data_IF_028569792810
#
_entry.id   IF_028569792810
#
_cell.length_a   1.000
_cell.length_b   1.000
_cell.length_c   1.000
_cell.angle_alpha   90.00
_cell.angle_beta   90.00
_cell.angle_gamma   90.00
#
_symmetry.space_group_name_H-M   'P 1'
#
loop_
_entity.id
_entity.type
_entity.pdbx_description
1 polymer ?
#
# COMPACT_ATOMS: atom_id res chain seq x y z
N UNK A 1 4.85 -28.66 10.44
CA UNK A 1 4.09 -27.70 10.81
C UNK A 1 4.82 -26.85 9.80
N UNK A 2 5.78 -26.13 10.27
CA UNK A 2 5.94 -24.09 9.30
C UNK A 2 5.57 -24.34 8.28
N UNK A 3 6.70 -25.66 7.29
CA UNK A 3 6.80 -25.23 5.82
C UNK A 3 5.35 -25.98 5.53
N UNK A 4 4.24 -26.33 6.18
CA UNK A 4 3.14 -26.59 5.31
C UNK A 4 2.09 -25.05 5.46
N UNK A 5 2.23 -24.03 6.52
CA UNK A 5 1.55 -23.10 7.03
C UNK A 5 2.09 -21.76 5.67
N UNK A 6 3.39 -21.78 5.50
CA UNK A 6 4.06 -21.47 4.45
C UNK A 6 3.41 -21.72 3.29
N UNK A 7 3.82 -23.16 2.55
CA UNK A 7 3.01 -22.99 1.40
C UNK A 7 1.82 -23.20 1.40
N UNK A 8 0.60 -22.96 2.54
CA UNK A 8 -0.93 -22.63 2.30
C UNK A 8 -0.69 -21.48 1.96
N UNK A 9 -0.17 -19.97 2.66
CA UNK A 9 0.15 -19.02 2.62
C UNK A 9 0.55 -18.52 1.18
N UNK A 10 1.29 -19.15 0.54
CA UNK A 10 2.00 -18.97 -1.08
C UNK A 10 0.96 -19.27 -2.04
N UNK A 11 -0.27 -20.64 -1.58
CA UNK A 11 -0.75 -20.99 -2.47
C UNK A 11 -1.94 -19.96 -2.63
N UNK A 12 -2.60 -19.04 -1.47
CA UNK A 12 -3.30 -18.60 -1.28
C UNK A 12 -3.21 -17.20 -1.74
N UNK A 13 -2.28 -16.44 -1.53
CA UNK A 13 -1.28 -15.27 -1.61
C UNK A 13 -1.55 -15.27 -3.82
N UNK A 14 -0.79 -16.46 -4.42
CA UNK A 14 -1.12 -16.61 -5.40
C UNK A 14 -2.12 -16.65 -6.25
N UNK A 15 -3.06 -17.63 -5.71
CA UNK A 15 -4.67 -17.59 -6.28
C UNK A 15 -4.99 -16.19 -6.34
N UNK A 16 -5.10 -15.13 -5.39
CA UNK A 16 -5.65 -13.75 -4.88
C UNK A 16 -4.86 -13.05 -5.97
N UNK A 17 -3.92 -13.02 -6.36
CA UNK A 17 -3.04 -12.50 -6.78
C UNK A 17 -3.65 -12.32 -8.61
N UNK A 18 -3.81 -13.98 -9.06
CA UNK A 18 -4.36 -14.28 -10.49
C UNK A 18 -5.91 -13.69 -10.62
N UNK A 19 -6.78 -13.72 -9.21
CA UNK A 19 -7.88 -13.49 -9.30
C UNK A 19 -7.87 -12.29 -9.75
N UNK A 20 -6.83 -11.37 -9.06
CA UNK A 20 -7.22 -9.79 -8.89
C UNK A 20 -6.74 -9.08 -9.96
N UNK A 21 -5.69 -9.77 -10.89
CA UNK A 21 -5.40 -9.44 -12.38
C UNK A 21 -5.92 -9.60 -13.16
N UNK A 22 -7.00 -11.06 -13.44
CA UNK A 22 -8.10 -11.40 -14.06
C UNK A 22 -9.13 -10.42 -13.68
N UNK A 23 -9.89 -10.07 -12.55
CA UNK A 23 -10.63 -9.12 -12.44
C UNK A 23 -10.46 -7.93 -12.88
N UNK A 24 -9.56 -6.93 -12.37
CA UNK A 24 -9.19 -5.77 -13.10
C UNK A 24 -8.95 -5.59 -14.83
N UNK A 25 -8.18 -6.86 -15.58
CA UNK A 25 -8.30 -6.55 -16.38
C UNK A 25 -9.81 -7.48 -17.27
N UNK A 26 -10.67 -7.63 -16.76
CA UNK A 26 -11.72 -7.89 -17.51
C UNK A 26 -13.07 -7.07 -17.17
N UNK A 27 -12.53 -6.08 -16.23
CA UNK A 27 -13.26 -4.87 -15.95
C UNK A 27 -12.72 -3.79 -17.04
N UNK A 28 -11.39 -3.43 -16.74
CA UNK A 28 -10.73 -2.55 -17.83
C UNK A 28 -11.19 -2.82 -19.58
N UNK A 29 -11.58 -3.67 -19.37
CA UNK A 29 -11.35 -4.00 -21.35
C UNK A 29 -13.02 -3.83 -21.57
N UNK A 30 -13.90 -3.78 -20.97
CA UNK A 30 -15.19 -3.49 -21.20
C UNK A 30 -15.95 -2.10 -20.69
N UNK A 31 -14.70 -1.15 -20.39
CA UNK A 31 -14.43 0.18 -20.53
C UNK A 31 -15.26 0.48 -21.64
N UNK A 32 -15.74 2.40 -21.59
CA UNK A 32 -16.29 2.74 -23.20
C UNK A 32 -15.00 2.87 -23.52
N UNK A 33 -15.35 3.38 -24.95
CA UNK A 33 -14.45 3.55 -26.12
C UNK A 33 -13.89 4.88 -25.44
N UNK A 34 -14.84 5.95 -24.45
CA UNK A 34 -14.74 7.42 -24.65
C UNK A 34 -13.64 7.26 -22.93
N UNK A 35 -13.74 5.94 -21.91
CA UNK A 35 -12.72 5.85 -21.18
C UNK A 35 -11.66 5.86 -21.65
N UNK A 36 -11.14 4.75 -22.46
CA UNK A 36 -10.12 4.50 -22.92
C UNK A 36 -9.28 5.71 -23.91
N UNK A 37 -10.29 6.36 -24.54
CA UNK A 37 -9.81 7.87 -25.23
C UNK A 37 -9.61 8.63 -24.28
N UNK A 38 -9.69 8.67 -23.18
CA UNK A 38 -9.73 9.62 -22.23
C UNK A 38 -8.54 9.03 -20.29
N UNK A 39 -8.24 7.90 -20.28
CA UNK A 39 -7.30 7.33 -19.77
C UNK A 39 -6.22 6.32 -20.20
N UNK A 40 -4.59 7.40 -19.69
CA UNK A 40 -3.55 6.98 -20.16
C UNK A 40 -3.56 5.32 -19.59
N UNK A 41 -3.26 4.49 -20.94
CA UNK A 41 -2.95 2.93 -20.45
C UNK A 41 -1.93 2.77 -19.57
N UNK A 42 -0.88 3.63 -19.65
CA UNK A 42 0.15 3.01 -18.18
C UNK A 42 -0.08 3.43 -17.43
N UNK A 43 -0.96 4.65 -16.76
CA UNK A 43 -1.49 4.81 -15.54
C UNK A 43 -2.56 3.84 -15.00
N UNK A 44 -2.89 3.16 -15.95
CA UNK A 44 -4.21 2.14 -15.59
C UNK A 44 -3.33 1.01 -15.32
N UNK A 45 -2.41 0.52 -16.11
CA UNK A 45 -1.09 -0.36 -15.58
C UNK A 45 -0.71 -0.82 -14.17
N UNK A 46 -0.12 0.39 -14.26
CA UNK A 46 0.63 1.12 -12.55
C UNK A 46 -0.18 1.02 -11.68
N UNK A 47 -1.60 1.27 -11.91
CA UNK A 47 -2.63 1.23 -10.91
C UNK A 47 -3.50 -0.31 -9.97
N UNK A 48 -3.27 -1.44 -11.43
CA UNK A 48 -3.64 -2.60 -11.28
C UNK A 48 -2.26 -3.40 -10.57
N UNK A 49 -1.48 -3.13 -11.17
CA UNK A 49 -0.16 -3.69 -10.35
C UNK A 49 0.27 -2.95 -9.14
N UNK A 50 0.14 -2.38 -8.62
CA UNK A 50 0.70 -1.56 -7.63
C UNK A 50 -0.90 -2.09 -6.68
N UNK A 51 -2.07 -2.34 -7.04
CA UNK A 51 -3.44 -2.74 -6.29
C UNK A 51 -3.10 -4.02 -5.95
N UNK A 52 -2.16 -4.64 -7.36
CA UNK A 52 -2.03 -6.68 -6.10
C UNK A 52 -1.07 -6.46 -5.84
N UNK A 53 0.06 -5.95 -5.68
CA UNK A 53 1.13 -5.83 -4.86
C UNK A 53 0.98 -5.46 -3.19
N UNK A 54 -0.09 -4.67 -3.35
CA UNK A 54 -0.71 -3.96 -2.27
C UNK A 54 -1.34 -4.54 -1.28
N UNK A 55 -2.34 -5.84 -2.32
CA UNK A 55 -3.23 -7.21 -1.28
C UNK A 55 -2.19 -7.87 -1.38
N UNK A 56 -1.08 -8.25 -1.78
CA UNK A 56 0.33 -8.96 -1.55
C UNK A 56 0.85 -8.31 0.04
N UNK A 57 1.41 -7.45 -0.06
CA UNK A 57 1.68 -6.96 1.04
C UNK A 57 0.92 -7.01 2.53
N UNK A 58 -0.43 -6.52 2.34
CA UNK A 58 -1.08 -6.91 3.27
C UNK A 58 -1.41 -8.33 3.74
N UNK A 59 -1.57 -9.29 2.64
CA UNK A 59 -1.73 -10.07 3.35
C UNK A 59 -0.49 -10.72 4.41
N UNK A 60 0.94 -10.91 3.41
CA UNK A 60 1.76 -11.66 4.19
C UNK A 60 1.78 -10.30 5.41
N UNK A 61 1.10 -9.19 6.10
CA UNK A 61 1.46 -8.85 7.06
C UNK A 61 0.65 -8.80 8.37
N UNK A 62 -1.00 -9.46 7.91
CA UNK A 62 -1.61 -10.16 8.52
C UNK A 62 -1.58 -11.72 8.40
N UNK A 63 -1.22 -12.62 7.57
CA UNK A 63 -0.91 -13.98 8.37
C UNK A 63 0.38 -14.12 8.68
N UNK A 64 1.53 -13.62 8.05
CA UNK A 64 3.11 -14.18 8.29
C UNK A 64 3.57 -12.90 9.61
N UNK A 65 2.79 -12.02 9.46
CA UNK A 65 3.69 -11.02 10.80
C UNK A 65 2.52 -11.42 12.16
N UNK A 66 1.37 -10.56 11.54
CA UNK A 66 0.53 -10.27 12.99
C UNK A 66 -0.13 -11.59 13.24
N UNK A 67 -0.53 -12.13 12.83
CA UNK A 67 -1.27 -13.44 12.94
C UNK A 67 -0.80 -14.50 13.99
N UNK A 68 0.66 -15.10 13.68
CA UNK A 68 1.87 -15.64 14.88
C UNK A 68 1.80 -15.00 16.27
N UNK A 69 2.30 -13.45 15.67
CA UNK A 69 2.54 -12.95 16.42
C UNK A 69 1.33 -12.94 17.67
N UNK A 70 -0.06 -12.51 17.52
CA UNK A 70 -1.08 -12.42 18.29
C UNK A 70 -1.60 -13.96 19.23
N UNK A 71 -1.46 -14.96 17.86
CA UNK A 71 -1.30 -16.36 18.67
C UNK A 71 -0.53 -16.61 19.60
N UNK A 72 0.60 -16.29 19.74
CA UNK A 72 2.07 -16.46 20.75
C UNK A 72 1.67 -15.61 21.91
N UNK A 73 1.27 -14.06 21.55
CA UNK A 73 0.41 -13.39 22.61
C UNK A 73 -0.06 -13.41 23.47
N UNK A 74 -1.65 -13.88 23.09
CA UNK A 74 -2.49 -14.60 23.80
C UNK A 74 -2.29 -15.53 24.34
N UNK A 75 -1.66 -17.00 23.52
CA UNK A 75 -1.28 -18.12 24.31
C UNK A 75 -0.49 -17.71 25.35
N UNK A 76 0.79 -16.83 25.15
CA UNK A 76 1.50 -17.24 26.23
C UNK A 76 0.73 -16.16 27.18
N UNK A 77 -0.02 -15.11 27.35
CA UNK A 77 -0.66 -14.43 28.09
C UNK A 77 -1.87 -14.98 29.06
N UNK A 78 -2.28 -16.42 28.46
CA UNK A 78 -3.36 -17.21 28.90
C UNK A 78 -2.62 -18.24 29.72
N UNK A 79 -1.54 -18.85 29.10
CA UNK A 79 -0.27 -20.33 29.81
C UNK A 79 -0.45 -19.02 31.61
N UNK A 80 -0.03 -18.11 30.95
CA UNK A 80 0.59 -17.02 32.46
C UNK A 80 -0.41 -16.76 33.63
N UNK A 81 -1.52 -16.49 32.85
CA UNK A 81 -2.80 -16.17 34.01
C UNK A 81 -3.29 -17.38 34.32
N UNK A 82 -3.01 -19.03 33.73
CA UNK A 82 -3.44 -19.77 34.68
C UNK A 82 -2.39 -20.36 35.73
N UNK A 83 -1.13 -20.20 35.53
CA UNK A 83 0.17 -20.49 36.43
C UNK A 83 -0.14 -19.22 37.57
N UNK A 84 0.01 -18.36 37.46
CA UNK A 84 -0.21 -16.92 37.66
C UNK A 84 -0.43 -15.54 38.06
N UNK A 85 -1.77 -15.36 38.24
CA UNK A 85 -2.90 -14.91 37.44
C UNK A 85 -2.63 -13.62 37.39
N UNK A 86 -1.62 -12.44 38.32
CA UNK A 86 -1.31 -11.28 38.74
C UNK A 86 -0.16 -11.17 37.39
N UNK A 87 0.66 -11.87 37.10
CA UNK A 87 1.55 -11.85 35.60
C UNK A 87 1.30 -11.81 34.72
N UNK A 88 -0.39 -12.82 34.51
CA UNK A 88 -1.05 -12.83 33.07
C UNK A 88 -1.57 -11.49 32.89
N UNK A 89 -2.64 -10.65 34.51
CA UNK A 89 -3.20 -9.18 34.32
C UNK A 89 -1.99 -8.52 33.91
N UNK A 90 -0.90 -8.37 34.58
CA UNK A 90 -0.02 -6.93 33.96
C UNK A 90 0.21 -7.71 32.53
N UNK A 91 0.79 -8.58 32.27
CA UNK A 91 0.98 -8.77 30.55
C UNK A 91 -0.10 -8.51 29.40
N UNK A 92 -0.94 -8.70 30.18
CA UNK A 92 -2.36 -8.60 29.07
C UNK A 92 -2.71 -7.31 29.14
N UNK A 93 -3.12 -6.44 30.51
CA UNK A 93 -2.76 -4.74 30.28
C UNK A 93 -2.03 -3.85 29.63
N UNK A 94 -0.43 -3.99 29.53
CA UNK A 94 0.70 -4.00 29.02
C UNK A 94 0.52 -4.34 27.49
N UNK A 95 0.26 -5.41 27.06
CA UNK A 95 0.33 -5.62 25.74
C UNK A 95 -1.76 -4.74 24.74
N UNK A 96 -2.50 -4.85 26.08
CA UNK A 96 -3.66 -3.54 25.10
C UNK A 96 -3.09 -2.60 25.35
N UNK A 97 -2.31 -1.64 26.37
CA UNK A 97 -2.20 -0.53 26.28
C UNK A 97 -1.38 -0.32 25.18
N UNK A 98 0.07 -1.15 25.21
CA UNK A 98 0.75 -1.21 23.87
C UNK A 98 0.56 -1.22 22.30
N UNK A 99 -0.51 -2.03 22.41
CA UNK A 99 -1.29 -2.04 20.90
C UNK A 99 -2.17 -0.65 20.45
N UNK A 100 -2.30 -0.51 21.67
CA UNK A 100 -3.27 0.75 21.49
C UNK A 100 -2.60 1.94 21.11
N UNK A 101 -1.31 2.35 22.03
CA UNK A 101 -0.71 3.07 21.72
C UNK A 101 -0.18 2.99 20.20
N UNK A 102 -0.06 2.29 20.12
CA UNK A 102 1.25 1.90 18.42
C UNK A 102 0.24 2.20 17.29
N UNK A 103 -1.52 1.73 17.72
CA UNK A 103 -2.21 1.86 16.68
C UNK A 103 -3.07 2.80 16.47
N UNK A 104 -2.95 3.93 17.76
CA UNK A 104 -3.36 5.32 17.66
C UNK A 104 -2.40 6.16 17.11
N UNK A 105 -0.83 5.77 17.22
CA UNK A 105 0.37 6.64 16.55
C UNK A 105 0.48 5.96 14.98
N UNK A 106 0.57 4.81 14.59
CA UNK A 106 -0.24 4.80 13.33
C UNK A 106 -1.23 4.77 12.57
N UNK A 107 -1.97 5.06 12.86
CA UNK A 107 -3.70 5.66 12.47
C UNK A 107 -3.19 7.23 12.44
N UNK A 108 -3.09 7.99 13.65
CA UNK A 108 -3.58 8.91 13.78
C UNK A 108 -2.12 10.12 13.38
N UNK A 109 -1.18 9.74 13.20
CA UNK A 109 0.37 9.69 12.45
C UNK A 109 1.09 9.96 11.86
N UNK A 110 1.12 8.68 11.44
CA UNK A 110 1.79 8.12 10.50
C UNK A 110 0.92 8.04 8.80
N UNK A 111 -0.08 7.51 9.54
CA UNK A 111 -1.38 7.20 8.38
C UNK A 111 -1.34 8.94 7.32
N UNK A 112 -1.66 9.81 7.95
CA UNK A 112 -2.29 10.98 7.62
C UNK A 112 -1.01 11.78 6.80
N UNK A 113 0.37 11.05 7.44
CA UNK A 113 1.42 12.03 6.99
C UNK A 113 2.16 11.56 5.88
N UNK A 114 1.84 9.94 5.57
CA UNK A 114 2.43 8.93 4.35
C UNK A 114 1.30 9.41 3.01
N UNK A 115 -0.38 9.72 3.53
CA UNK A 115 -0.79 9.89 2.27
C UNK A 115 -0.96 11.18 1.85
N UNK A 116 -0.30 12.13 2.45
CA UNK A 116 0.16 13.52 2.17
C UNK A 116 1.38 13.59 1.30
N UNK A 117 2.15 12.60 1.64
CA UNK A 117 3.51 12.53 0.88
C UNK A 117 3.00 11.64 -0.66
N UNK A 118 2.42 10.73 -0.43
CA UNK A 118 1.94 9.77 -1.55
C UNK A 118 1.12 10.72 -2.57
N UNK A 119 0.27 11.40 -2.24
CA UNK A 119 -0.86 12.43 -2.68
C UNK A 119 0.91 13.89 -3.57
N UNK A 120 1.47 14.20 -2.99
CA UNK A 120 2.94 14.81 -3.92
C UNK A 120 3.25 14.02 -4.32
N UNK A 121 4.32 13.03 -4.66
CA UNK A 121 4.38 12.02 -5.47
C UNK A 121 3.77 11.22 -6.57
N UNK A 122 2.41 11.59 -6.30
CA UNK A 122 1.38 10.94 -7.61
C UNK A 122 1.71 12.65 -8.08
N UNK A 123 1.39 14.06 -7.43
CA UNK A 123 1.59 15.10 -8.74
C UNK A 123 3.05 15.39 -9.26
N UNK A 124 3.92 14.74 -8.63
CA UNK A 124 5.76 15.00 -9.02
C UNK A 124 5.18 14.25 -10.51
N UNK A 125 4.85 12.90 -10.07
CA UNK A 125 4.90 11.76 -11.29
C UNK A 125 3.95 12.08 -12.32
N UNK A 126 3.48 13.36 -12.34
CA UNK A 126 1.58 12.83 -13.01
C UNK A 126 2.86 14.58 -13.95
N UNK A 127 3.00 15.66 -13.63
CA UNK A 127 3.63 16.96 -14.04
C UNK A 127 5.19 16.42 -14.44
N UNK A 128 5.49 15.36 -14.52
CA UNK A 128 7.04 14.13 -15.26
C UNK A 128 6.57 14.05 -16.74
N UNK A 129 5.64 13.24 -15.92
CA UNK A 129 4.77 12.52 -17.46
C UNK A 129 4.23 13.53 -18.80
N UNK A 130 3.62 14.52 -18.05
CA UNK A 130 3.00 15.25 -19.34
C UNK A 130 4.22 15.95 -19.50
N UNK A 131 4.91 16.42 -19.25
CA UNK A 131 6.41 17.56 -19.39
C UNK A 131 7.28 16.37 -20.73
N UNK A 132 7.73 15.41 -20.42
CA UNK A 132 7.97 14.03 -21.40
C UNK A 132 7.23 14.01 -22.36
N UNK A 133 5.93 13.46 -22.21
CA UNK A 133 5.22 13.22 -22.91
C UNK A 133 4.64 14.35 -24.61
N UNK A 134 4.60 15.25 -23.86
CA UNK A 134 4.60 16.81 -24.42
C UNK A 134 5.67 17.18 -24.65
N UNK A 135 7.18 16.81 -24.82
CA UNK A 135 8.31 17.75 -25.15
C UNK A 135 8.28 18.19 -26.21
N UNK A 136 7.66 17.18 -27.58
CA UNK A 136 7.99 18.09 -28.64
C UNK A 136 7.25 19.31 -28.98
N UNK A 137 5.98 19.50 -28.06
CA UNK A 137 5.56 21.15 -27.99
C UNK A 137 6.50 21.88 -27.65
N UNK A 138 7.12 21.20 -26.23
CA UNK A 138 7.60 22.33 -25.70
C UNK A 138 8.91 22.72 -26.26
N UNK A 139 9.50 21.90 -27.10
CA UNK A 139 10.61 22.08 -27.91
C UNK A 139 10.33 23.24 -29.05
N UNK A 140 9.05 22.73 -29.62
CA UNK A 140 8.69 23.42 -31.05
C UNK A 140 8.16 25.06 -30.52
N UNK A 141 7.73 25.17 -28.96
CA UNK A 141 7.76 26.91 -28.34
C UNK A 141 8.94 27.55 -27.73
N UNK A 142 10.18 27.22 -27.97
CA UNK A 142 11.14 26.77 -26.85
C UNK A 142 10.97 27.14 -25.43
N UNK A 143 9.73 26.64 -24.84
CA UNK A 143 8.78 27.03 -23.19
C UNK A 143 9.70 26.21 -21.97
N UNK A 144 11.11 25.58 -22.56
CA UNK A 144 11.76 25.15 -21.82
C UNK A 144 12.04 25.45 -20.53
N UNK A 145 12.57 26.66 -20.17
CA UNK A 145 13.02 27.32 -18.84
C UNK A 145 11.33 27.45 -18.36
N UNK A 146 10.09 27.61 -18.99
CA UNK A 146 8.97 27.77 -18.28
C UNK A 146 8.47 26.74 -17.61
N UNK A 147 8.73 25.44 -18.09
CA UNK A 147 8.16 23.94 -17.54
C UNK A 147 9.63 23.49 -16.86
N UNK A 148 10.52 23.45 -16.73
CA UNK A 148 11.41 23.49 -15.55
C UNK A 148 10.91 24.55 -14.74
N UNK A 149 10.42 26.16 -14.55
CA UNK A 149 10.03 26.50 -13.24
C UNK A 149 9.02 25.89 -12.60
N UNK A 150 7.98 25.28 -13.64
CA UNK A 150 7.16 24.60 -13.18
C UNK A 150 6.75 23.62 -12.24
N UNK A 151 7.81 22.73 -12.83
CA UNK A 151 8.48 21.53 -11.93
C UNK A 151 9.13 22.02 -10.87
N UNK A 152 10.04 22.93 -10.75
CA UNK A 152 10.63 23.37 -9.94
C UNK A 152 9.74 23.49 -8.39
N UNK A 153 8.45 24.32 -8.73
CA UNK A 153 7.56 25.03 -7.82
C UNK A 153 6.78 23.76 -7.64
N UNK A 154 6.82 22.68 -8.03
CA UNK A 154 6.41 21.33 -7.19
C UNK A 154 6.99 20.46 -7.01
N UNK A 155 8.26 20.13 -6.89
CA UNK A 155 9.99 19.88 -6.00
C UNK A 155 9.79 20.77 -4.83
N UNK A 156 9.90 21.76 -5.13
CA UNK A 156 9.65 22.86 -3.51
C UNK A 156 8.71 22.72 -2.58
N UNK A 157 7.57 21.92 -2.94
CA UNK A 157 7.01 21.50 -2.23
C UNK A 157 6.96 20.59 -1.18
N UNK A 158 7.53 19.44 -2.49
CA UNK A 158 7.29 18.19 -1.99
C UNK A 158 8.15 17.56 -1.39
#
# INVERSE_FOLDING_TARGET
MRHLAFLAIIRLTLAIMIDVGHDAFHRVQRFSTDWHANSFAGSTVRKITRGMWALDLLNDTLLVALWPSLVVLVGSAFVLSLYWPVMGLVVSLGAIAYIGLTAALSLLYVAPAARLANSWDTRLGGALADAVSCNAVVKAFGAEEREEGRLARVLAKW
#
